data_IF_239785284417
#
_entry.id   IF_239785284417
#
_cell.length_a   1.000
_cell.length_b   1.000
_cell.length_c   1.000
_cell.angle_alpha   90.00
_cell.angle_beta   90.00
_cell.angle_gamma   90.00
#
_symmetry.space_group_name_H-M   'P 1'
#
loop_
_entity.id
_entity.type
_entity.pdbx_description
1 polymer ?
#
# COMPACT_ATOMS: atom_id res chain seq x y z
N UNK A 1 5.41 -11.48 26.00
CA UNK A 1 4.35 -9.95 25.56
C UNK A 1 4.57 -10.56 23.77
N UNK A 2 3.60 -11.46 23.02
CA UNK A 2 3.83 -11.17 21.93
C UNK A 2 2.37 -11.40 20.72
N UNK A 3 1.42 -11.61 21.74
CA UNK A 3 0.17 -12.35 20.60
C UNK A 3 -0.58 -11.30 19.83
N UNK A 4 -0.19 -10.21 20.01
CA UNK A 4 -0.97 -8.81 19.21
C UNK A 4 -0.37 -8.04 17.90
N UNK A 5 0.89 -8.78 17.02
CA UNK A 5 1.51 -8.30 16.09
C UNK A 5 1.35 -9.08 15.00
N UNK A 6 -0.37 -9.47 15.32
CA UNK A 6 -0.41 -10.59 13.88
C UNK A 6 -1.69 -10.56 13.21
N UNK A 7 -2.46 -9.36 13.68
CA UNK A 7 -4.23 -9.12 13.03
C UNK A 7 -3.81 -9.38 11.96
N UNK A 8 -2.78 -8.30 10.98
CA UNK A 8 -2.99 -7.60 9.95
C UNK A 8 -1.80 -7.91 9.47
N UNK A 9 -1.04 -8.77 9.69
CA UNK A 9 0.67 -9.20 9.36
C UNK A 9 0.36 -9.80 7.73
N UNK A 10 -0.73 -10.82 7.42
CA UNK A 10 -0.94 -11.45 6.10
C UNK A 10 -1.77 -10.25 5.55
N UNK A 11 -2.19 -9.43 6.13
CA UNK A 11 -2.56 -8.69 5.14
C UNK A 11 -1.48 -7.59 4.79
N UNK A 12 -0.58 -7.19 5.06
CA UNK A 12 1.04 -6.27 4.95
C UNK A 12 1.91 -7.83 4.05
N UNK A 13 1.70 -8.37 4.52
CA UNK A 13 2.42 -9.29 3.64
C UNK A 13 1.64 -9.19 1.61
N UNK A 14 0.81 -9.65 1.72
CA UNK A 14 -0.12 -9.99 0.28
C UNK A 14 0.31 -8.00 -0.35
N UNK A 15 0.04 -7.06 0.49
CA UNK A 15 0.24 -5.86 -0.04
C UNK A 15 1.67 -5.37 -0.42
N UNK A 16 2.64 -5.95 0.10
CA UNK A 16 3.78 -5.93 -0.27
C UNK A 16 4.35 -6.59 -1.63
N UNK A 17 3.80 -7.19 -1.87
CA UNK A 17 3.52 -8.54 -2.67
C UNK A 17 3.06 -7.97 -3.89
N UNK A 18 2.02 -7.32 -3.97
CA UNK A 18 1.02 -6.61 -4.74
C UNK A 18 1.80 -5.07 -5.32
N UNK A 19 2.56 -4.39 -4.32
CA UNK A 19 3.63 -3.13 -4.57
C UNK A 19 4.98 -3.83 -5.48
N UNK A 20 5.89 -4.80 -4.81
CA UNK A 20 6.85 -5.02 -6.07
C UNK A 20 6.05 -5.89 -7.29
N UNK A 21 5.34 -6.26 -7.32
CA UNK A 21 4.26 -6.60 -8.42
C UNK A 21 4.22 -5.36 -9.67
N UNK A 22 3.67 -4.28 -8.90
CA UNK A 22 3.56 -2.79 -9.61
C UNK A 22 5.38 -2.34 -10.32
N UNK A 23 5.78 -2.42 -8.91
CA UNK A 23 7.39 -2.28 -9.00
C UNK A 23 7.78 -2.63 -10.68
N UNK A 24 7.82 -4.36 -10.33
CA UNK A 24 8.17 -4.86 -11.86
C UNK A 24 7.72 -4.81 -13.11
N UNK A 25 6.45 -4.18 -12.80
CA UNK A 25 5.79 -4.29 -14.51
C UNK A 25 5.95 -2.93 -14.85
N UNK A 26 6.46 -2.02 -13.78
CA UNK A 26 6.63 -0.17 -14.26
C UNK A 26 8.27 -0.59 -15.07
N UNK A 27 9.18 -1.70 -13.95
CA UNK A 27 10.53 -1.63 -14.57
C UNK A 27 10.93 -2.00 -15.89
N UNK A 28 9.83 -3.31 -15.96
CA UNK A 28 9.51 -3.86 -17.14
C UNK A 28 8.81 -3.16 -18.28
N UNK A 29 8.40 -2.07 -18.48
CA UNK A 29 7.52 -1.00 -19.31
C UNK A 29 8.54 -0.13 -19.83
N UNK A 30 9.89 0.33 -19.10
CA UNK A 30 10.56 1.13 -19.42
C UNK A 30 11.54 0.24 -19.81
N UNK A 31 12.34 -1.06 -19.76
CA UNK A 31 12.70 -1.48 -20.94
C UNK A 31 12.54 -1.79 -22.19
N UNK A 32 10.98 -1.90 -22.56
CA UNK A 32 10.78 -1.67 -24.39
C UNK A 32 10.91 -0.80 -24.79
N UNK A 33 11.46 -0.92 -25.82
CA UNK A 33 11.59 -0.11 -26.74
C UNK A 33 10.69 0.41 -27.45
N UNK A 34 9.50 -0.55 -28.06
CA UNK A 34 8.38 -0.24 -28.48
C UNK A 34 6.87 0.43 -27.71
N UNK A 35 6.94 1.85 -28.01
CA UNK A 35 6.10 2.73 -27.36
C UNK A 35 4.92 1.83 -27.35
N UNK A 36 3.91 1.04 -28.33
CA UNK A 36 2.53 0.44 -27.93
C UNK A 36 2.72 -0.41 -26.66
N UNK A 37 3.99 -1.04 -26.80
CA UNK A 37 4.30 -2.29 -26.38
C UNK A 37 3.88 -1.50 -24.73
N UNK A 38 5.51 -0.50 -25.05
CA UNK A 38 5.55 0.13 -23.13
C UNK A 38 3.84 1.10 -22.95
N UNK A 39 3.19 1.38 -23.58
CA UNK A 39 1.66 1.73 -23.01
C UNK A 39 0.93 0.76 -22.42
N UNK A 40 0.77 -0.29 -23.37
CA UNK A 40 -0.13 -1.51 -22.40
C UNK A 40 0.59 -2.10 -21.00
N UNK A 41 1.94 -1.82 -21.09
CA UNK A 41 2.18 -2.39 -19.67
C UNK A 41 2.22 -1.13 -18.28
N UNK A 42 2.05 0.03 -19.53
CA UNK A 42 1.86 1.44 -17.98
C UNK A 42 0.37 1.04 -17.85
N UNK A 43 -0.16 0.77 -18.81
CA UNK A 43 -2.18 0.87 -18.29
C UNK A 43 -2.30 -0.62 -17.07
N UNK A 44 -1.66 -1.70 -17.04
CA UNK A 44 -1.36 -2.50 -16.62
C UNK A 44 -1.02 -1.77 -15.65
N UNK A 45 0.08 -1.68 -15.07
CA UNK A 45 0.57 -1.08 -13.74
C UNK A 45 -0.04 0.15 -13.06
N UNK A 46 -0.96 0.75 -13.63
CA UNK A 46 -1.78 1.66 -13.42
C UNK A 46 -2.68 0.98 -12.60
N UNK A 47 -3.45 -0.06 -13.26
CA UNK A 47 -5.23 -1.15 -12.99
C UNK A 47 -3.85 -1.70 -11.10
N UNK A 48 -2.73 -2.29 -11.31
CA UNK A 48 -2.51 -2.85 -9.82
C UNK A 48 -2.16 -1.59 -9.04
N UNK A 49 -2.02 -0.49 -9.26
CA UNK A 49 -1.78 0.63 -8.26
C UNK A 49 -3.30 0.95 -8.13
N UNK A 50 -4.29 1.06 -8.66
CA UNK A 50 -5.40 1.05 -8.60
C UNK A 50 -6.11 -0.27 -7.38
N UNK A 51 -5.66 -1.19 -7.70
CA UNK A 51 -6.18 -2.45 -6.71
C UNK A 51 -5.49 -2.30 -5.53
N UNK A 52 -3.85 -1.77 -5.28
CA UNK A 52 -3.45 -1.93 -4.22
C UNK A 52 -4.03 -0.59 -3.16
N UNK A 53 -4.86 0.54 -4.07
CA UNK A 53 -5.15 1.54 -3.17
C UNK A 53 -6.62 1.03 -2.42
N UNK A 54 -7.06 -0.06 -3.09
CA UNK A 54 -8.72 -0.79 -2.48
C UNK A 54 -8.42 -1.26 -1.75
N UNK A 55 -7.23 -1.99 -1.89
CA UNK A 55 -6.66 -3.20 -0.60
C UNK A 55 -6.69 -2.23 0.66
N UNK A 56 -5.24 -0.71 0.17
CA UNK A 56 -5.35 0.16 1.95
C UNK A 56 -6.74 0.61 2.14
N UNK A 57 -7.60 0.97 1.67
CA UNK A 57 -8.58 1.67 1.75
C UNK A 57 -9.56 0.64 2.74
N UNK A 58 -9.43 -0.59 2.23
CA UNK A 58 -9.94 -1.93 2.63
C UNK A 58 -9.64 -2.30 4.36
N UNK A 59 -8.19 -2.17 4.69
CA UNK A 59 -7.47 -2.32 5.18
C UNK A 59 -7.96 -1.23 6.45
N UNK A 60 -7.55 -0.03 5.87
CA UNK A 60 -8.44 0.76 7.24
C UNK A 60 -9.96 0.63 7.27
N UNK A 61 -10.87 0.54 6.54
CA UNK A 61 -12.00 -0.01 7.16
C UNK A 61 -11.84 -0.62 8.42
N UNK A 62 -11.63 -1.46 7.75
CA UNK A 62 -11.25 -2.62 8.91
C UNK A 62 -10.49 -2.44 10.18
N UNK A 63 -9.11 -1.43 10.30
CA UNK A 63 -8.63 -1.03 11.40
C UNK A 63 -9.65 -0.26 12.08
N UNK A 64 -10.52 0.77 11.18
CA UNK A 64 -11.38 1.61 12.31
C UNK A 64 -12.13 0.76 12.90
N UNK A 65 -12.46 0.09 12.71
CA UNK A 65 -13.74 -0.90 13.27
C UNK A 65 -13.75 -1.39 14.55
N UNK A 66 -11.84 -1.31 14.84
CA UNK A 66 -11.20 -2.17 16.30
C UNK A 66 -10.64 -0.63 17.21
N UNK A 67 -10.75 -1.07 18.90
CA UNK A 67 -10.61 -0.28 19.59
C UNK A 67 -9.87 0.46 19.33
N UNK A 68 -10.03 1.98 19.83
CA UNK A 68 -9.23 3.20 19.89
C UNK A 68 -7.83 2.73 20.11
N UNK A 69 -7.13 1.86 20.94
CA UNK A 69 -6.13 1.90 21.07
C UNK A 69 -5.38 0.92 20.48
N UNK A 70 -5.61 -0.38 19.77
CA UNK A 70 -5.75 -0.99 18.81
C UNK A 70 -5.24 -0.39 17.24
N UNK A 71 -6.11 0.97 16.72
CA UNK A 71 -5.88 1.83 15.95
C UNK A 71 -4.59 2.41 15.99
N UNK A 72 -3.94 2.92 17.15
CA UNK A 72 -2.93 3.52 17.86
C UNK A 72 -1.82 2.87 17.56
N UNK A 73 -1.90 1.76 17.80
CA UNK A 73 -0.61 0.73 18.01
C UNK A 73 -0.28 0.54 16.08
N UNK A 74 -1.62 0.24 16.05
CA UNK A 74 -1.51 -0.25 14.16
C UNK A 74 -1.27 0.86 13.46
N UNK A 75 -1.22 1.90 13.79
CA UNK A 75 -0.89 3.16 13.12
C UNK A 75 0.63 3.22 12.95
N UNK A 76 1.27 3.36 14.11
CA UNK A 76 2.87 3.02 14.45
C UNK A 76 3.81 1.83 13.71
N UNK A 77 2.78 0.20 13.87
CA UNK A 77 3.07 -0.84 13.04
C UNK A 77 3.20 -0.49 11.48
N UNK A 78 1.88 0.17 11.37
CA UNK A 78 1.81 0.23 9.59
C UNK A 78 2.90 1.26 8.82
N UNK A 79 3.18 2.35 9.62
CA UNK A 79 4.36 3.33 9.84
C UNK A 79 5.77 2.67 9.46
N UNK A 80 5.41 1.65 10.91
CA UNK A 80 7.20 0.68 10.40
C UNK A 80 7.63 -0.22 9.20
N UNK A 81 6.15 -1.04 8.82
CA UNK A 81 5.94 -1.76 7.57
C UNK A 81 6.95 -0.89 6.71
N UNK A 82 5.86 -0.12 6.30
CA UNK A 82 6.17 0.74 5.52
C UNK A 82 7.30 1.46 5.37
N UNK A 83 8.21 1.74 6.19
CA UNK A 83 9.55 1.97 6.53
C UNK A 83 10.53 0.90 5.97
N UNK A 84 9.74 -0.19 6.40
CA UNK A 84 10.91 -1.59 5.85
C UNK A 84 10.78 -2.14 4.90
N UNK A 85 9.43 -1.41 3.61
CA UNK A 85 9.77 -1.77 2.08
C UNK A 85 10.85 -1.56 1.83
N UNK A 86 11.07 -3.13 0.80
CA UNK A 86 11.89 -2.34 -0.10
C UNK A 86 12.18 -1.48 -1.47
N UNK A 87 13.07 -0.54 -1.70
CA UNK A 87 12.92 0.65 -2.43
C UNK A 87 11.64 0.90 -3.35
N UNK A 88 11.86 -0.28 -4.51
CA UNK A 88 11.00 -0.34 -5.24
C UNK A 88 9.64 -0.28 -5.11
N UNK A 89 9.48 -0.94 -4.05
CA UNK A 89 7.90 -1.07 -3.51
C UNK A 89 7.61 0.43 -2.90
N UNK A 90 8.43 0.94 -1.60
CA UNK A 90 7.96 1.92 -1.61
C UNK A 90 7.88 3.04 -2.54
N UNK A 91 8.78 3.08 -3.37
CA UNK A 91 8.12 3.96 -4.39
C UNK A 91 6.99 3.99 -4.72
N UNK A 92 6.28 2.63 -5.50
CA UNK A 92 4.88 2.83 -5.82
C UNK A 92 4.30 3.10 -4.85
N UNK A 93 4.11 2.86 -3.69
CA UNK A 93 2.96 3.14 -2.39
C UNK A 93 3.21 4.38 -2.44
N UNK A 94 4.64 5.59 -2.43
CA UNK A 94 4.42 6.91 -2.50
C UNK A 94 3.71 7.34 -3.63
N UNK A 95 3.74 6.80 -5.21
CA UNK A 95 3.04 7.05 -5.51
C UNK A 95 1.37 7.04 -5.50
N UNK A 96 0.68 6.82 -4.15
CA UNK A 96 -0.54 6.65 -4.22
C UNK A 96 -0.84 7.48 -2.87
N UNK A 97 -0.81 8.95 -3.32
CA UNK A 97 -0.65 9.82 -2.86
C UNK A 97 -1.29 10.29 -1.75
N UNK A 98 -2.36 9.81 -1.20
CA UNK A 98 -3.30 9.72 -0.26
C UNK A 98 -3.13 7.77 0.66
N UNK A 99 -2.43 7.51 0.47
CA UNK A 99 -1.98 6.50 1.72
C UNK A 99 -2.02 6.63 3.01
N UNK A 100 -1.79 7.94 3.03
CA UNK A 100 -1.62 8.19 4.83
C UNK A 100 -3.10 9.00 5.45
N UNK A 101 -4.15 9.65 4.12
CA UNK A 101 -5.25 10.39 4.73
C UNK A 101 -5.67 8.99 5.18
N UNK A 102 -5.81 7.71 4.81
CA UNK A 102 -6.20 6.40 5.38
C UNK A 102 -6.27 6.84 7.00
N UNK A 103 -5.17 6.86 7.55
CA UNK A 103 -4.73 6.92 8.99
C UNK A 103 -4.60 8.26 9.39
N UNK A 104 -5.29 9.04 8.77
CA UNK A 104 -4.87 10.54 9.54
C UNK A 104 -6.30 10.64 10.03
N UNK A 105 -6.06 10.84 11.41
CA UNK A 105 -6.89 11.19 12.28
C UNK A 105 -8.51 12.05 11.59
N UNK A 106 -9.61 11.84 11.79
CA UNK A 106 -10.71 12.35 11.15
C UNK A 106 -10.69 14.26 11.49
N UNK A 107 -10.19 14.91 10.16
CA UNK A 107 -10.50 16.24 10.34
C UNK A 107 -11.76 16.45 10.94
N UNK A 108 -11.51 16.98 12.06
CA UNK A 108 -12.65 18.12 12.93
C UNK A 108 -13.09 18.99 11.81
N UNK A 109 -14.91 18.44 12.26
CA UNK A 109 -16.16 18.95 11.52
C UNK A 109 -15.76 20.35 12.03
N UNK A 110 -15.51 21.17 11.03
CA UNK A 110 -15.69 22.46 11.20
C UNK A 110 -17.46 23.21 11.35
#
# INVERSE_FOLDING_TARGET
>A
MDQDKTKYSAFLTRLQEDLMTAATQHAVAWRFGNWSARERLLTVHERLLRDVRKNLQRLNTMVLKETPEFRRAFGAEFQRWAHQLPRPAKEQLELLKDYTEVFAPPKPKS
#
